data_IF_305034644910
#
_entry.id   IF_305034644910
#
_cell.length_a   1.000
_cell.length_b   1.000
_cell.length_c   1.000
_cell.angle_alpha   90.00
_cell.angle_beta   90.00
_cell.angle_gamma   90.00
#
_symmetry.space_group_name_H-M   'P 1'
#
loop_
_entity.id
_entity.type
_entity.pdbx_description
1 polymer ?
#
# COMPACT_ATOMS: atom_id res chain seq x y z
N UNK A 1 16.98 -16.77 12.81
CA UNK A 1 17.55 -17.58 12.02
C UNK A 1 16.97 -17.15 10.59
N UNK A 2 17.81 -16.86 10.04
CA UNK A 2 17.53 -16.47 8.49
C UNK A 2 17.40 -17.59 7.05
N UNK A 3 16.73 -17.42 5.90
CA UNK A 3 16.89 -18.50 4.81
C UNK A 3 18.06 -18.76 4.14
N UNK A 4 19.18 -17.73 4.95
CA UNK A 4 20.45 -18.42 4.79
C UNK A 4 20.73 -19.68 5.45
N UNK A 5 20.15 -19.96 6.40
CA UNK A 5 20.41 -20.58 8.14
C UNK A 5 20.10 -22.24 7.78
N UNK A 6 18.83 -21.85 6.61
CA UNK A 6 17.72 -23.22 6.39
C UNK A 6 18.64 -23.98 5.09
N UNK A 7 19.05 -23.16 4.53
CA UNK A 7 19.26 -23.75 2.82
C UNK A 7 21.15 -24.16 2.53
N UNK A 8 21.06 -25.16 2.06
CA UNK A 8 22.99 -25.34 1.77
C UNK A 8 23.21 -24.18 0.67
N UNK A 9 24.63 -23.90 1.30
CA UNK A 9 25.04 -22.73 0.04
C UNK A 9 24.83 -22.78 -1.24
N UNK A 10 24.90 -24.12 -1.79
CA UNK A 10 24.87 -24.59 -3.20
C UNK A 10 23.49 -24.26 -3.68
N UNK A 11 22.57 -24.59 -2.94
CA UNK A 11 20.83 -24.27 -3.52
C UNK A 11 20.24 -23.07 -2.76
N UNK A 12 21.17 -21.68 -2.04
CA UNK A 12 20.97 -20.68 -1.30
C UNK A 12 21.18 -20.23 -3.42
N UNK A 13 22.53 -20.42 -3.86
CA UNK A 13 22.48 -19.72 -5.38
C UNK A 13 22.06 -19.67 -6.21
N UNK A 14 21.48 -21.17 -6.39
CA UNK A 14 20.74 -21.60 -6.97
C UNK A 14 19.69 -20.85 -7.30
N UNK A 15 18.91 -20.89 -6.66
CA UNK A 15 17.25 -19.72 -5.90
C UNK A 15 17.94 -18.41 -6.22
N UNK A 16 18.93 -17.54 -5.98
CA UNK A 16 19.48 -16.52 -6.18
C UNK A 16 19.52 -16.38 -7.62
N UNK A 17 20.03 -17.04 -8.19
CA UNK A 17 20.28 -16.75 -9.75
C UNK A 17 19.03 -17.44 -10.69
N UNK A 18 18.50 -18.01 -10.37
CA UNK A 18 17.09 -18.13 -11.38
C UNK A 18 15.90 -16.83 -11.28
N UNK A 19 16.15 -16.41 -10.04
CA UNK A 19 15.30 -15.38 -9.68
C UNK A 19 15.41 -13.87 -10.43
N UNK A 20 16.42 -14.13 -11.43
CA UNK A 20 16.89 -12.94 -12.74
C UNK A 20 16.91 -12.96 -13.92
N UNK A 21 16.57 -13.90 -14.39
CA UNK A 21 16.15 -14.05 -15.85
C UNK A 21 14.89 -14.21 -16.33
N UNK A 22 13.97 -13.63 -15.91
CA UNK A 22 12.65 -13.53 -17.02
C UNK A 22 12.05 -12.27 -16.51
N UNK A 23 12.63 -11.52 -16.17
CA UNK A 23 11.57 -9.37 -16.21
C UNK A 23 12.22 -8.83 -16.42
N UNK A 24 12.65 -7.64 -16.74
CA UNK A 24 13.27 -6.44 -17.01
C UNK A 24 12.96 -6.04 -15.44
N UNK A 25 14.52 -5.84 -14.69
CA UNK A 25 14.48 -5.36 -13.75
C UNK A 25 14.19 -4.25 -13.48
N UNK A 26 13.29 -3.59 -12.85
CA UNK A 26 13.11 -2.04 -12.87
C UNK A 26 14.14 -1.36 -12.47
N UNK A 27 14.86 -0.72 -12.90
CA UNK A 27 16.29 -0.40 -12.55
C UNK A 27 16.39 0.25 -10.85
N UNK A 28 16.18 0.10 -9.80
CA UNK A 28 16.28 0.72 -8.78
C UNK A 28 17.79 1.74 -9.37
N UNK A 29 17.01 3.03 -9.71
CA UNK A 29 17.72 3.73 -10.09
C UNK A 29 18.72 4.53 -8.39
N UNK A 30 19.14 4.11 -7.62
CA UNK A 30 20.33 5.02 -6.56
C UNK A 30 20.28 5.93 -6.61
N UNK A 31 19.62 6.74 -6.10
CA UNK A 31 20.09 8.49 -5.72
C UNK A 31 18.68 9.00 -6.38
N UNK A 32 18.19 8.63 -6.92
CA UNK A 32 16.44 9.60 -7.08
C UNK A 32 15.45 9.23 -6.56
N UNK A 33 14.54 10.37 -6.03
CA UNK A 33 13.60 10.17 -4.85
C UNK A 33 12.47 9.99 -5.81
N UNK A 34 11.70 9.02 -5.68
CA UNK A 34 9.95 8.79 -6.05
C UNK A 34 9.25 9.55 -6.15
N UNK A 35 8.96 10.21 -7.23
CA UNK A 35 8.31 11.14 -7.90
C UNK A 35 6.59 11.00 -7.98
N UNK A 36 5.47 11.44 -7.78
CA UNK A 36 3.96 11.02 -7.46
C UNK A 36 3.97 12.09 -7.63
N UNK A 37 2.42 12.49 -8.59
CA UNK A 37 1.34 13.13 -8.92
C UNK A 37 0.53 13.55 -7.60
N UNK A 38 0.19 14.87 -6.66
CA UNK A 38 -0.39 15.11 -5.28
C UNK A 38 -2.28 14.22 -6.16
N UNK A 39 -2.54 13.49 -5.75
CA UNK A 39 -4.07 13.31 -5.77
C UNK A 39 -5.27 14.34 -6.34
N UNK A 40 -4.77 15.51 -5.24
CA UNK A 40 -5.57 16.72 -5.13
C UNK A 40 -5.29 17.77 -6.50
N UNK A 41 -3.96 18.08 -6.37
CA UNK A 41 -3.66 19.28 -7.55
C UNK A 41 -2.95 18.86 -8.63
N UNK A 42 -2.68 17.49 -8.69
CA UNK A 42 -1.78 17.18 -10.02
C UNK A 42 -0.42 17.89 -9.60
N UNK A 43 0.05 18.74 -9.00
CA UNK A 43 1.62 18.55 -8.81
C UNK A 43 2.56 17.67 -8.43
N UNK A 44 3.61 17.91 -8.97
CA UNK A 44 4.66 16.77 -8.74
C UNK A 44 4.93 16.81 -7.52
N UNK A 45 5.04 15.92 -6.73
CA UNK A 45 5.85 15.74 -5.61
C UNK A 45 6.71 14.62 -5.28
N UNK A 46 7.72 14.46 -3.92
CA UNK A 46 8.68 13.75 -3.38
C UNK A 46 7.65 12.77 -2.81
N UNK A 47 8.24 11.57 -3.11
CA UNK A 47 7.20 10.21 -2.29
C UNK A 47 8.60 10.21 -1.07
N UNK A 48 8.80 10.60 -0.23
CA UNK A 48 10.16 10.91 0.28
C UNK A 48 9.67 10.79 1.97
N UNK A 49 10.93 10.95 2.86
CA UNK A 49 10.38 11.12 4.56
C UNK A 49 10.56 12.32 4.75
N UNK A 50 11.41 13.12 4.02
CA UNK A 50 11.40 14.72 3.98
C UNK A 50 9.96 15.74 3.56
N UNK A 51 8.74 14.57 2.71
CA UNK A 51 7.59 15.48 2.57
C UNK A 51 6.77 15.04 3.76
N UNK A 52 6.45 15.52 4.61
CA UNK A 52 5.60 14.78 5.85
C UNK A 52 3.85 14.85 5.44
N UNK A 53 3.69 15.06 3.89
CA UNK A 53 2.64 15.10 3.49
C UNK A 53 2.09 13.97 2.61
N UNK A 54 3.44 13.44 1.92
CA UNK A 54 3.08 12.70 1.40
C UNK A 54 1.90 11.55 1.28
N UNK A 55 0.99 11.05 -0.06
CA UNK A 55 1.42 11.37 -1.43
C UNK A 55 0.97 13.00 -1.61
N UNK A 56 0.79 13.82 -0.84
CA UNK A 56 0.25 15.32 -0.88
C UNK A 56 1.52 16.02 -1.28
N UNK A 57 1.24 17.08 -1.87
CA UNK A 57 2.72 18.25 -2.13
C UNK A 57 2.12 19.57 -1.00
N UNK A 58 1.28 19.18 0.24
CA UNK A 58 1.28 20.33 0.90
C UNK A 58 0.02 19.57 2.11
N UNK A 59 0.27 20.35 3.41
CA UNK A 59 -0.80 19.80 4.26
C UNK A 59 -2.07 20.69 3.82
N UNK A 60 -2.46 21.42 3.24
CA UNK A 60 -4.07 21.57 2.71
C UNK A 60 -4.17 21.07 1.47
N UNK A 61 -3.40 20.37 0.31
CA UNK A 61 -4.30 19.08 -0.17
C UNK A 61 -4.27 18.11 0.66
N UNK A 62 -3.75 17.72 1.94
CA UNK A 62 -3.76 16.66 2.88
C UNK A 62 -5.47 16.79 3.34
N UNK A 63 -5.54 17.82 3.71
CA UNK A 63 -7.14 18.22 4.47
C UNK A 63 -8.16 18.46 3.46
N UNK A 64 -8.07 19.18 2.15
CA UNK A 64 -9.04 18.66 1.55
C UNK A 64 -9.42 17.24 1.05
N UNK A 65 -8.43 16.72 0.60
CA UNK A 65 -8.81 15.24 0.55
C UNK A 65 -9.79 14.17 1.60
N UNK A 66 -9.20 15.05 2.89
CA UNK A 66 -10.28 14.51 4.53
C UNK A 66 -11.18 15.39 3.94
N UNK A 67 -11.35 16.56 4.14
CA UNK A 67 -13.04 16.87 3.90
C UNK A 67 -13.79 16.29 2.69
N UNK A 68 -13.22 16.08 2.03
CA UNK A 68 -13.96 15.47 0.57
C UNK A 68 -14.52 13.93 0.82
N UNK A 69 -13.60 13.19 1.98
CA UNK A 69 -14.54 11.90 2.70
C UNK A 69 -15.20 12.23 3.76
N UNK A 70 -14.99 12.97 4.56
CA UNK A 70 -15.92 13.72 5.40
C UNK A 70 -17.66 13.99 5.13
N UNK A 71 -17.18 14.98 3.89
CA UNK A 71 -18.76 14.94 3.14
C UNK A 71 -19.35 13.98 2.10
N UNK A 72 -18.71 12.70 1.98
CA UNK A 72 -19.22 11.75 1.34
C UNK A 72 -18.93 12.36 -0.28
N UNK A 73 -18.11 13.12 -0.52
CA UNK A 73 -17.48 13.62 -2.07
C UNK A 73 -16.72 12.12 -2.70
N UNK A 74 -16.04 11.63 -1.47
CA UNK A 74 -15.52 10.27 -2.30
C UNK A 74 -16.44 8.88 -1.89
N UNK A 75 -17.00 8.28 -2.84
CA UNK A 75 -17.61 6.56 -2.07
C UNK A 75 -16.84 5.62 -3.18
N UNK A 76 -16.43 4.53 -2.64
CA UNK A 76 -16.47 3.43 -3.34
C UNK A 76 -17.64 3.20 -3.23
N UNK A 77 -18.42 2.66 -4.73
CA UNK A 77 -18.96 1.88 -5.20
C UNK A 77 -18.77 0.20 -4.55
N UNK A 78 -19.82 -0.03 -3.50
CA UNK A 78 -20.51 -1.20 -3.36
C UNK A 78 -21.43 -2.36 -3.93
N UNK A 79 -21.42 -3.25 -3.38
CA UNK A 79 -22.94 -3.84 -3.86
C UNK A 79 -23.71 -3.38 -3.20
N UNK A 80 -25.16 -3.88 -3.29
CA UNK A 80 -26.23 -3.22 -2.66
C UNK A 80 -26.06 -3.74 -1.51
N UNK A 81 -26.18 -3.22 0.05
CA UNK A 81 -25.87 -3.81 1.33
C UNK A 81 -27.53 -3.62 1.67
N UNK A 82 -28.37 -4.59 2.34
CA UNK A 82 -29.66 -4.64 2.85
C UNK A 82 -29.10 -4.12 4.36
N UNK A 83 -29.94 -3.18 5.09
CA UNK A 83 -29.62 -2.57 6.49
C UNK A 83 -29.39 -3.69 7.65
N UNK A 84 -29.92 -5.03 7.03
CA UNK A 84 -29.87 -5.89 8.10
C UNK A 84 -28.50 -7.07 7.88
N UNK A 85 -28.27 -6.66 6.93
CA UNK A 85 -27.12 -7.58 6.32
C UNK A 85 -25.32 -7.81 7.12
N UNK A 86 -25.42 -6.01 7.93
CA UNK A 86 -24.09 -5.51 9.07
C UNK A 86 -23.96 -6.71 10.23
N UNK A 87 -24.87 -7.32 10.45
CA UNK A 87 -24.81 -8.00 11.19
C UNK A 87 -24.75 -9.65 11.32
N UNK A 88 -25.11 -9.82 9.77
CA UNK A 88 -24.71 -10.86 9.32
C UNK A 88 -22.96 -10.97 8.83
N UNK A 89 -22.79 -9.92 8.27
CA UNK A 89 -21.28 -10.14 8.31
C UNK A 89 -20.25 -10.01 9.43
N UNK A 90 -20.65 -9.91 10.32
CA UNK A 90 -19.96 -9.92 11.72
C UNK A 90 -19.70 -11.63 11.81
N UNK A 91 -20.65 -12.68 11.90
CA UNK A 91 -20.71 -13.91 11.73
C UNK A 91 -20.19 -14.71 10.37
N UNK A 92 -19.81 -14.22 9.63
CA UNK A 92 -19.41 -14.54 8.18
C UNK A 92 -17.88 -15.45 8.73
N UNK A 93 -17.73 -16.46 8.55
CA UNK A 93 -16.50 -17.53 8.56
C UNK A 93 -15.41 -16.87 7.90
N UNK A 94 -15.93 -16.56 6.76
CA UNK A 94 -14.80 -16.11 5.75
C UNK A 94 -14.49 -14.50 6.04
N UNK A 95 -14.52 -13.98 6.99
CA UNK A 95 -14.46 -12.28 6.92
C UNK A 95 -13.48 -12.39 7.45
N UNK A 96 -12.34 -11.62 6.55
CA UNK A 96 -10.78 -11.45 6.87
C UNK A 96 -10.57 -10.85 8.33
N UNK A 97 -10.51 -11.71 9.20
CA UNK A 97 -10.50 -11.52 10.13
C UNK A 97 -8.80 -10.26 10.76
N UNK A 98 -8.96 -9.42 10.82
CA UNK A 98 -7.77 -7.87 11.32
C UNK A 98 -7.43 -8.21 12.25
N UNK A 99 -6.39 -8.82 12.68
CA UNK A 99 -5.66 -8.79 13.83
C UNK A 99 -5.07 -7.33 14.45
N UNK A 100 -5.99 -7.16 15.08
CA UNK A 100 -6.12 -5.60 15.84
C UNK A 100 -4.26 -6.51 16.65
N UNK A 101 -3.17 -5.76 16.76
CA UNK A 101 -2.44 -5.96 17.88
C UNK A 101 -3.00 -5.36 19.34
N UNK A 102 -3.29 -6.41 20.08
CA UNK A 102 -3.45 -5.90 21.77
C UNK A 102 -2.59 -5.88 22.06
N UNK A 103 -2.56 -3.92 22.73
CA UNK A 103 -1.58 -3.42 23.42
C UNK A 103 -1.91 -4.37 25.35
#
# INVERSE_FOLDING_TARGET
MSLKDLLSPELYDEVVHDAHDSGEAIVKIEGQPLKVKCPICKNETVYDASNPYRPFCSEKCRLIDLGAWANDERVIKGRPVDEDEDGELLNDPNLRKYNFPKE
#
